data_IF_115156498087
#
_entry.id   IF_115156498087
#
_cell.length_a   1.000
_cell.length_b   1.000
_cell.length_c   1.000
_cell.angle_alpha   90.00
_cell.angle_beta   90.00
_cell.angle_gamma   90.00
#
_symmetry.space_group_name_H-M   'P 1'
#
loop_
_entity.id
_entity.type
_entity.pdbx_description
1 polymer ?
#
# COMPACT_ATOMS: atom_id res chain seq x y z
N UNK A 1 7.19 10.93 5.91
CA UNK A 1 6.93 10.33 6.84
C UNK A 1 7.61 8.77 7.33
N UNK A 2 8.36 8.08 6.33
CA UNK A 2 9.29 6.91 6.57
C UNK A 2 10.33 7.04 8.02
N UNK A 3 10.67 7.94 8.06
CA UNK A 3 11.55 7.52 9.16
C UNK A 3 10.84 7.36 10.34
N UNK A 4 9.77 8.21 10.57
CA UNK A 4 9.02 8.20 11.44
C UNK A 4 8.24 7.28 11.60
N UNK A 5 7.55 6.20 10.75
CA UNK A 5 7.59 5.11 10.40
C UNK A 5 7.97 3.98 10.68
N UNK A 6 9.45 4.25 10.57
CA UNK A 6 10.30 3.38 11.00
C UNK A 6 10.96 3.70 12.43
N UNK A 7 10.94 4.85 12.61
CA UNK A 7 10.68 5.12 14.74
C UNK A 7 9.67 4.05 14.75
N UNK A 8 8.62 3.75 14.32
CA UNK A 8 7.08 3.40 15.21
C UNK A 8 7.21 1.97 15.09
N UNK A 9 8.36 1.74 13.81
CA UNK A 9 8.54 -0.05 13.90
C UNK A 9 9.22 -0.19 14.64
N UNK A 10 10.74 0.49 14.70
CA UNK A 10 11.68 0.62 15.60
C UNK A 10 11.15 0.81 17.13
N UNK A 11 10.40 1.72 17.82
CA UNK A 11 10.13 2.45 18.78
C UNK A 11 9.08 1.49 19.50
N UNK A 12 8.21 0.78 18.54
CA UNK A 12 7.03 -0.31 18.66
C UNK A 12 8.36 -1.59 19.77
N UNK A 13 9.25 -2.09 18.70
CA UNK A 13 9.91 -2.74 18.43
C UNK A 13 11.21 -2.78 19.48
N UNK A 14 11.57 -1.85 19.85
CA UNK A 14 13.15 -1.66 20.45
C UNK A 14 13.17 -1.07 22.39
N UNK A 15 11.76 -1.00 22.98
CA UNK A 15 11.79 -1.40 24.39
C UNK A 15 10.44 -1.99 24.93
N UNK A 16 9.83 -2.50 23.75
CA UNK A 16 8.32 -3.29 24.28
C UNK A 16 8.79 -4.62 23.88
N UNK A 17 9.79 -5.29 23.36
CA UNK A 17 10.49 -6.74 23.24
C UNK A 17 10.84 -7.48 24.47
N UNK A 18 10.91 -6.92 25.63
CA UNK A 18 11.52 -7.28 26.63
C UNK A 18 10.67 -8.06 27.55
N UNK A 19 9.01 -7.26 28.17
CA UNK A 19 8.20 -7.74 28.22
C UNK A 19 6.76 -7.83 28.19
N UNK A 20 6.05 -8.74 27.97
CA UNK A 20 4.77 -8.91 27.75
C UNK A 20 4.44 -9.33 26.19
N UNK A 21 3.61 -10.53 26.04
CA UNK A 21 2.67 -10.69 24.40
C UNK A 21 2.96 -10.31 23.19
N UNK A 22 3.31 -10.32 22.34
CA UNK A 22 3.54 -9.95 20.89
C UNK A 22 1.95 -9.34 20.59
N UNK A 23 2.44 -7.60 19.87
CA UNK A 23 1.19 -7.10 19.66
C UNK A 23 0.75 -7.86 18.49
N UNK A 24 0.02 -7.81 17.74
CA UNK A 24 0.02 -8.25 16.34
C UNK A 24 0.26 -7.33 15.61
N UNK A 25 1.14 -7.50 14.33
CA UNK A 25 1.06 -6.38 13.06
C UNK A 25 0.04 -6.04 13.25
N UNK A 26 -0.88 -6.90 12.50
CA UNK A 26 -2.17 -6.44 12.04
C UNK A 26 -3.19 -5.25 13.08
N UNK A 27 -2.68 -5.36 14.46
CA UNK A 27 -3.58 -4.45 14.92
C UNK A 27 -2.70 -3.28 15.47
N UNK A 28 -1.50 -3.30 14.96
CA UNK A 28 -0.67 -2.00 14.59
C UNK A 28 -1.10 -1.11 13.51
N UNK A 29 -1.05 -1.60 12.71
CA UNK A 29 -1.73 -1.68 11.13
C UNK A 29 -2.89 -0.96 11.17
N UNK A 30 -3.71 -1.58 11.96
CA UNK A 30 -5.25 -1.29 12.00
C UNK A 30 -5.56 -0.04 12.61
N UNK A 31 -4.78 0.20 14.19
CA UNK A 31 -4.67 1.14 14.69
C UNK A 31 -4.08 2.80 13.79
N UNK A 32 -2.69 2.25 13.22
CA UNK A 32 -2.47 3.51 12.33
C UNK A 32 -3.24 3.58 11.28
N UNK A 33 -4.11 3.21 10.50
CA UNK A 33 -4.69 3.36 9.13
C UNK A 33 -5.91 4.38 10.10
N UNK A 34 -6.61 3.82 11.20
CA UNK A 34 -7.27 4.31 11.88
C UNK A 34 -6.75 5.70 12.27
N UNK A 35 -6.11 6.09 12.56
CA UNK A 35 -5.67 7.19 12.88
C UNK A 35 -5.34 8.56 11.73
N UNK A 36 -4.69 7.84 10.81
CA UNK A 36 -4.30 8.38 9.61
C UNK A 36 -5.24 8.79 8.65
N UNK A 37 -6.32 8.46 8.65
CA UNK A 37 -7.52 8.05 8.01
C UNK A 37 -8.68 8.89 8.43
N UNK A 38 -8.51 9.35 9.88
CA UNK A 38 -9.32 10.24 10.65
C UNK A 38 -8.67 11.34 11.10
N UNK A 39 -8.51 12.62 10.65
CA UNK A 39 -7.33 13.53 10.77
C UNK A 39 -8.96 14.73 11.61
N UNK A 40 -9.70 14.65 11.11
CA UNK A 40 -10.71 15.41 11.61
C UNK A 40 -11.44 15.15 12.95
N UNK A 41 -11.32 13.84 13.39
CA UNK A 41 -11.63 13.45 14.42
C UNK A 41 -10.12 13.71 15.46
N UNK A 42 -9.21 13.63 15.48
CA UNK A 42 -7.94 14.03 15.30
C UNK A 42 -7.90 15.35 16.17
N UNK A 43 -8.19 15.96 15.19
CA UNK A 43 -8.07 18.06 15.41
C UNK A 43 -9.17 17.98 16.34
N UNK A 44 -10.45 17.45 16.36
CA UNK A 44 -12.04 17.51 17.04
C UNK A 44 -10.98 17.35 18.63
N UNK A 45 -10.43 16.10 19.00
CA UNK A 45 -10.09 15.82 19.90
C UNK A 45 -8.79 16.58 20.26
N UNK A 46 -7.93 17.19 19.63
CA UNK A 46 -7.26 18.17 20.22
C UNK A 46 -7.54 19.32 20.70
N UNK A 47 -8.62 19.90 19.69
CA UNK A 47 -9.62 20.91 20.54
C UNK A 47 -10.08 20.92 21.78
N UNK A 48 -10.38 19.92 22.09
CA UNK A 48 -11.00 19.50 23.31
C UNK A 48 -10.24 19.56 24.60
N UNK A 49 -8.85 19.49 24.64
CA UNK A 49 -7.87 18.77 25.45
C UNK A 49 -6.92 20.27 25.13
N UNK A 50 -7.06 21.54 24.48
CA UNK A 50 -6.52 22.16 24.88
C UNK A 50 -7.54 23.46 24.52
N UNK A 51 -8.86 23.79 25.08
CA UNK A 51 -9.87 24.90 25.40
C UNK A 51 -8.89 26.41 24.86
N UNK A 52 -10.14 26.79 24.52
CA UNK A 52 -9.47 28.42 24.44
C UNK A 52 -10.08 29.56 24.57
N UNK A 53 -11.25 29.13 25.14
CA UNK A 53 -12.93 29.92 25.34
C UNK A 53 -13.27 29.64 27.27
N UNK A 54 -13.68 30.94 27.40
CA UNK A 54 -13.97 30.98 28.61
C UNK A 54 -15.13 30.01 29.29
N UNK A 55 -14.71 29.29 29.82
CA UNK A 55 -15.77 28.44 30.47
C UNK A 55 -15.71 26.91 30.09
N UNK A 56 -14.46 26.32 28.78
CA UNK A 56 -14.66 25.22 28.67
C UNK A 56 -13.20 24.35 29.45
N UNK A 57 -13.65 23.77 29.82
CA UNK A 57 -12.75 22.53 30.75
C UNK A 57 -12.08 21.39 29.69
N UNK A 58 -10.62 21.28 29.84
CA UNK A 58 -9.86 20.35 29.22
C UNK A 58 -10.11 19.07 29.48
N UNK A 59 -10.26 18.34 28.06
CA UNK A 59 -10.71 17.20 28.36
C UNK A 59 -9.46 15.92 28.03
N UNK A 60 -8.84 14.94 28.69
CA UNK A 60 -7.82 14.07 28.69
C UNK A 60 -8.03 13.00 27.66
N UNK A 61 -9.45 12.96 27.92
CA UNK A 61 -9.74 11.55 26.36
C UNK A 61 -11.44 12.41 26.35
N UNK A 62 -11.54 12.72 24.66
CA UNK A 62 -12.70 12.94 24.35
C UNK A 62 -13.37 12.18 23.79
N UNK A 63 -14.78 12.84 23.67
CA UNK A 63 -16.13 12.24 23.07
C UNK A 63 -15.79 11.42 21.96
N UNK A 64 -14.99 12.30 21.18
CA UNK A 64 -14.79 11.86 19.49
C UNK A 64 -13.58 10.61 19.71
N UNK A 65 -12.09 10.48 20.54
CA UNK A 65 -11.44 9.34 21.38
C UNK A 65 -12.40 8.56 21.37
N UNK A 66 -12.78 8.31 22.00
CA UNK A 66 -13.77 7.20 22.79
C UNK A 66 -14.43 6.45 21.70
N UNK A 67 -15.33 7.34 20.78
CA UNK A 67 -16.31 6.20 19.67
C UNK A 67 -14.83 5.55 18.61
N UNK A 68 -13.75 6.47 18.57
CA UNK A 68 -12.46 5.60 17.30
C UNK A 68 -12.34 4.34 18.61
N UNK A 69 -12.03 4.42 19.84
CA UNK A 69 -11.66 3.18 20.42
C UNK A 69 -12.60 2.15 20.14
N UNK A 70 -14.24 2.44 20.70
CA UNK A 70 -15.40 1.63 20.66
C UNK A 70 -15.44 0.80 19.41
N UNK A 71 -14.82 1.75 18.34
CA UNK A 71 -14.60 0.77 16.66
C UNK A 71 -14.07 -0.16 16.88
N UNK A 72 -12.81 0.34 17.25
CA UNK A 72 -11.50 -0.32 17.26
C UNK A 72 -11.79 -1.90 18.17
N UNK A 73 -12.27 -1.57 19.70
CA UNK A 73 -12.24 -2.44 20.13
C UNK A 73 -13.38 -3.58 19.93
N UNK A 74 -14.69 -3.37 19.24
CA UNK A 74 -15.72 -4.29 18.05
C UNK A 74 -14.70 -4.88 17.04
N UNK A 75 -13.81 -3.71 16.45
CA UNK A 75 -13.57 -4.59 14.82
C UNK A 75 -12.33 -5.78 15.61
N UNK A 76 -11.59 -5.55 16.67
CA UNK A 76 -10.26 -6.19 17.01
C UNK A 76 -10.94 -7.51 18.15
N UNK A 77 -11.69 -7.42 18.96
CA UNK A 77 -12.89 -8.68 19.52
C UNK A 77 -11.84 -8.63 20.73
N UNK A 78 -11.58 -10.07 21.32
CA UNK A 78 -11.04 -10.64 22.21
C UNK A 78 -8.97 -9.83 21.71
N UNK A 79 -8.78 -9.86 20.84
CA UNK A 79 -7.73 -9.32 20.50
C UNK A 79 -7.21 -7.64 20.72
N UNK A 80 -8.42 -6.94 21.36
CA UNK A 80 -8.26 -5.50 21.75
C UNK A 80 -7.40 -5.69 23.17
N UNK A 81 -7.41 -6.53 23.74
CA UNK A 81 -6.56 -6.76 25.34
C UNK A 81 -4.94 -6.41 25.08
N UNK A 82 -4.82 -7.09 23.48
CA UNK A 82 -2.63 -7.38 23.40
C UNK A 82 -2.34 -5.68 23.32
N UNK A 83 -3.69 -4.44 22.94
CA UNK A 83 -3.67 -3.03 23.06
C UNK A 83 -2.87 -2.91 24.90
N UNK A 84 -3.22 -3.28 25.92
CA UNK A 84 -3.16 -3.02 26.70
C UNK A 84 -2.01 -3.83 27.88
N UNK A 85 -1.50 -3.51 28.55
CA UNK A 85 -0.50 -3.97 29.03
C UNK A 85 -1.60 -5.37 30.22
N UNK A 86 -0.55 -6.62 30.39
CA UNK A 86 -1.68 -7.47 31.49
C UNK A 86 -1.91 -6.71 33.03
N UNK A 87 -1.38 -5.97 33.34
CA UNK A 87 -1.77 -5.42 34.65
C UNK A 87 -2.83 -4.11 34.20
N UNK A 88 -3.21 -4.10 33.13
CA UNK A 88 -4.46 -2.97 32.46
C UNK A 88 -5.63 -3.55 32.77
N UNK A 89 -5.95 -4.49 32.67
CA UNK A 89 -7.08 -5.57 32.35
C UNK A 89 -8.29 -4.49 33.31
N UNK A 90 -9.03 -3.93 32.41
CA UNK A 90 -9.73 -2.95 33.04
C UNK A 90 -11.02 -3.05 32.25
N UNK A 91 -12.44 -2.95 33.18
CA UNK A 91 -13.59 -3.32 33.03
C UNK A 91 -14.39 -2.22 32.14
N UNK A 92 -15.17 -2.38 30.72
CA UNK A 92 -15.76 -1.63 30.02
C UNK A 92 -15.11 0.14 29.82
N UNK A 93 -15.78 0.97 30.42
CA UNK A 93 -15.21 2.50 30.07
C UNK A 93 -13.79 2.58 30.42
N UNK A 94 -12.98 1.77 31.63
CA UNK A 94 -12.17 2.04 31.92
C UNK A 94 -11.03 1.51 31.01
N UNK A 95 -11.35 0.84 30.21
CA UNK A 95 -10.29 0.11 29.14
C UNK A 95 -10.62 1.21 27.75
N UNK A 96 -11.53 1.66 27.62
CA UNK A 96 -11.82 2.64 26.64
C UNK A 96 -11.06 3.85 26.52
N UNK A 97 -11.32 4.26 27.85
CA UNK A 97 -9.98 5.40 28.26
C UNK A 97 -8.28 5.20 28.41
N UNK A 98 -8.34 3.82 28.45
CA UNK A 98 -6.94 3.64 28.40
C UNK A 98 -6.32 3.10 27.29
N UNK A 99 -7.25 3.26 26.22
CA UNK A 99 -6.40 2.55 24.97
C UNK A 99 -6.77 3.99 24.16
N UNK A 100 -7.66 4.86 24.75
CA UNK A 100 -7.78 6.72 24.25
C UNK A 100 -6.69 7.14 24.73
N UNK A 101 -6.05 7.27 25.83
CA UNK A 101 -4.89 8.00 26.46
C UNK A 101 -3.75 7.42 25.22
N UNK A 102 -3.91 5.74 25.30
CA UNK A 102 -2.37 5.49 24.11
C UNK A 102 -2.49 5.85 22.76
N UNK A 103 -4.12 5.36 22.21
CA UNK A 103 -4.04 6.72 21.23
C UNK A 103 -3.93 8.01 20.47
N UNK A 104 -4.10 8.87 21.83
CA UNK A 104 -3.37 10.15 21.57
C UNK A 104 -2.24 9.89 21.60
N UNK A 105 -1.41 9.71 22.55
CA UNK A 105 -0.17 9.40 22.57
C UNK A 105 0.86 9.32 21.58
N UNK A 106 0.03 8.12 20.73
CA UNK A 106 0.71 7.40 19.41
C UNK A 106 0.52 8.56 18.32
N UNK A 107 -0.45 9.06 18.31
CA UNK A 107 -1.20 10.50 17.45
C UNK A 107 -0.29 11.62 17.59
N UNK A 108 0.52 12.27 18.67
CA UNK A 108 1.54 13.27 19.22
C UNK A 108 2.84 12.61 18.39
N UNK A 109 3.03 11.45 19.08
CA UNK A 109 4.34 10.34 17.76
C UNK A 109 4.47 10.91 16.29
N UNK A 110 3.33 10.52 16.03
CA UNK A 110 3.14 10.39 14.67
C UNK A 110 2.99 12.17 14.07
N UNK A 111 3.04 12.89 14.64
CA UNK A 111 2.42 14.40 14.24
C UNK A 111 1.35 14.27 13.23
N UNK A 112 0.23 13.59 14.36
CA UNK A 112 -0.82 13.98 14.09
C UNK A 112 -1.59 14.64 15.13
N UNK A 113 -1.39 15.66 15.47
CA UNK A 113 -1.94 16.84 16.48
C UNK A 113 -1.62 17.60 16.26
N UNK A 114 -2.03 18.61 15.78
CA UNK A 114 -2.10 19.71 15.52
C UNK A 114 -1.97 21.20 15.90
N UNK A 115 -1.29 20.68 17.73
CA UNK A 115 -0.41 21.98 18.21
C UNK A 115 1.23 21.60 18.57
N UNK A 116 1.74 22.72 18.68
CA UNK A 116 3.42 22.02 19.21
C UNK A 116 3.85 22.10 20.39
N UNK A 117 5.00 21.74 20.71
CA UNK A 117 5.08 21.73 22.05
C UNK A 117 5.48 22.51 23.29
N UNK A 118 4.82 24.20 22.14
CA UNK A 118 4.65 24.85 22.98
C UNK A 118 2.90 25.72 23.40
N UNK A 119 2.10 24.60 22.86
CA UNK A 119 0.76 24.86 22.94
C UNK A 119 0.01 25.84 21.88
N UNK A 120 0.89 26.18 20.80
CA UNK A 120 -0.11 27.03 19.78
C UNK A 120 -0.63 26.08 18.74
N UNK A 121 -1.57 26.62 18.39
CA UNK A 121 -2.60 25.78 16.86
C UNK A 121 -1.69 25.86 15.77
N UNK A 122 -1.31 25.03 15.05
CA UNK A 122 -0.36 24.84 13.62
C UNK A 122 -1.65 25.11 12.66
N UNK A 123 -2.90 24.65 12.76
CA UNK A 123 -4.24 24.75 12.25
C UNK A 123 -4.58 23.16 11.98
N UNK A 124 -5.79 22.82 10.77
CA UNK A 124 -6.23 21.60 11.05
C UNK A 124 -5.53 20.96 10.09
N UNK A 125 -5.25 19.50 10.85
CA UNK A 125 -4.64 18.34 10.10
C UNK A 125 -4.98 18.18 8.49
N UNK A 126 -4.02 18.31 7.74
CA UNK A 126 -4.65 17.41 6.58
C UNK A 126 -4.35 16.29 6.49
N UNK A 127 -5.09 15.83 5.11
CA UNK A 127 -5.61 14.03 4.61
C UNK A 127 -3.93 14.08 4.79
N UNK A 128 -3.96 12.62 5.34
CA UNK A 128 -2.37 11.82 4.71
C UNK A 128 -2.66 11.56 3.40
N UNK A 129 -1.19 12.00 3.00
CA UNK A 129 -0.81 11.87 1.85
C UNK A 129 -0.51 10.24 2.03
N UNK A 130 -1.24 9.17 1.07
CA UNK A 130 -1.06 7.83 1.00
C UNK A 130 -0.29 7.22 0.05
N UNK A 131 0.43 8.53 -0.82
CA UNK A 131 1.57 8.55 -1.73
C UNK A 131 2.56 7.46 -1.39
N UNK A 132 3.36 7.90 -0.12
CA UNK A 132 4.74 7.20 0.62
C UNK A 132 4.02 5.91 0.88
N UNK A 133 2.76 5.63 0.69
CA UNK A 133 2.45 4.30 1.53
C UNK A 133 2.03 3.13 0.34
N UNK A 134 2.18 4.02 -1.08
CA UNK A 134 2.36 3.17 -2.42
C UNK A 134 2.95 1.88 -2.20
N UNK A 135 2.63 0.92 -2.67
CA UNK A 135 3.51 -0.16 -2.87
C UNK A 135 4.49 -0.26 -3.86
N UNK A 136 5.63 -0.36 -3.45
CA UNK A 136 6.96 -0.98 -4.62
C UNK A 136 6.24 -1.85 -5.25
N UNK A 137 5.62 -1.54 -6.99
CA UNK A 137 5.78 -2.60 -7.85
C UNK A 137 6.59 -3.07 -8.84
N UNK A 138 6.61 -5.03 -8.73
CA UNK A 138 7.60 -5.54 -9.82
C UNK A 138 6.81 -6.50 -10.86
N UNK A 139 7.17 -6.11 -11.84
CA UNK A 139 6.69 -6.93 -12.94
C UNK A 139 7.55 -8.29 -13.05
N UNK A 140 7.13 -9.20 -12.80
CA UNK A 140 7.97 -10.68 -13.02
C UNK A 140 7.96 -11.96 -13.27
N UNK A 141 8.52 -12.61 -13.94
CA UNK A 141 7.59 -13.59 -14.74
C UNK A 141 6.65 -14.69 -13.46
N UNK A 142 5.92 -15.47 -14.17
CA UNK A 142 4.55 -15.86 -13.27
C UNK A 142 5.50 -17.29 -13.19
N UNK A 143 6.46 -18.05 -13.94
CA UNK A 143 6.70 -18.94 -13.28
C UNK A 143 8.06 -19.21 -12.46
N UNK A 144 8.30 -19.85 -11.24
CA UNK A 144 8.78 -19.72 -10.12
C UNK A 144 10.43 -21.02 -10.49
N UNK A 145 10.21 -21.08 -11.92
CA UNK A 145 10.90 -22.01 -12.34
C UNK A 145 10.36 -22.64 -13.49
N UNK A 146 12.00 -22.91 -14.07
CA UNK A 146 11.89 -23.41 -15.71
C UNK A 146 11.43 -24.51 -16.29
N UNK A 147 10.33 -24.25 -17.04
CA UNK A 147 9.13 -25.36 -17.44
C UNK A 147 9.80 -26.11 -18.67
N UNK A 148 10.90 -26.13 -19.38
CA UNK A 148 11.45 -26.97 -20.54
C UNK A 148 11.66 -27.84 -19.45
N UNK A 149 10.85 -29.09 -20.07
CA UNK A 149 11.30 -30.57 -20.16
C UNK A 149 12.61 -31.06 -19.67
N UNK A 150 13.69 -31.04 -20.59
CA UNK A 150 14.71 -30.68 -20.08
C UNK A 150 15.58 -30.40 -18.87
N UNK A 151 14.89 -29.36 -18.31
CA UNK A 151 15.56 -28.55 -17.29
C UNK A 151 15.15 -28.87 -16.08
N UNK A 152 14.31 -30.09 -15.54
CA UNK A 152 14.02 -30.50 -14.57
C UNK A 152 13.62 -29.60 -12.93
N UNK A 153 12.68 -28.28 -13.72
CA UNK A 153 12.32 -27.26 -12.90
C UNK A 153 13.32 -26.55 -12.34
N UNK A 154 14.59 -26.50 -12.79
CA UNK A 154 15.54 -25.95 -11.90
C UNK A 154 14.87 -23.96 -12.14
N UNK A 155 15.59 -23.73 -10.78
CA UNK A 155 14.86 -21.89 -10.48
C UNK A 155 15.56 -20.98 -11.69
N UNK A 156 15.08 -19.75 -11.85
CA UNK A 156 15.41 -18.98 -12.82
C UNK A 156 16.36 -18.29 -11.98
N UNK A 157 17.02 -17.67 -12.30
CA UNK A 157 18.08 -16.61 -11.66
C UNK A 157 17.86 -15.14 -12.55
N UNK A 158 17.97 -14.06 -11.80
CA UNK A 158 17.62 -13.19 -12.42
C UNK A 158 18.12 -12.81 -13.93
N UNK A 159 17.99 -12.31 -14.57
CA UNK A 159 19.13 -11.64 -15.67
C UNK A 159 19.84 -10.39 -15.66
N UNK A 160 18.72 -9.41 -15.81
CA UNK A 160 19.23 -7.93 -16.14
C UNK A 160 19.82 -7.57 -14.64
N UNK A 161 20.89 -7.24 -14.52
CA UNK A 161 21.74 -6.67 -13.31
C UNK A 161 20.94 -5.66 -13.06
N UNK A 162 21.04 -4.70 -11.28
CA UNK A 162 20.46 -3.64 -10.88
C UNK A 162 20.64 -2.40 -11.36
N UNK A 163 21.30 -2.26 -12.13
CA UNK A 163 21.55 -0.81 -12.32
C UNK A 163 20.93 -1.22 -14.33
N UNK A 164 20.31 -2.62 -14.87
CA UNK A 164 19.88 -1.91 -16.13
C UNK A 164 18.16 -3.08 -15.93
N UNK A 165 17.94 -2.24 -15.07
CA UNK A 165 16.81 -2.94 -14.33
C UNK A 165 15.69 -1.50 -14.99
N UNK A 166 14.28 -1.87 -15.88
CA UNK A 166 13.79 -0.69 -16.22
C UNK A 166 12.57 -0.07 -15.92
N UNK A 167 12.80 0.77 -15.18
CA UNK A 167 11.11 1.19 -15.13
C UNK A 167 10.52 1.74 -15.96
N UNK A 168 9.20 1.28 -15.52
CA UNK A 168 7.93 1.59 -16.51
C UNK A 168 6.49 1.69 -15.58
N UNK A 169 5.41 2.20 -16.39
CA UNK A 169 4.78 2.51 -15.81
C UNK A 169 3.59 1.12 -16.05
N UNK A 170 2.58 0.76 -14.95
CA UNK A 170 2.09 0.10 -14.84
C UNK A 170 0.95 0.46 -14.44
N UNK A 171 -0.63 0.25 -15.36
CA UNK A 171 -1.87 0.04 -14.80
C UNK A 171 -2.38 -0.62 -14.03
N UNK A 172 -2.79 -0.81 -13.02
CA UNK A 172 -3.03 -2.05 -12.52
C UNK A 172 -4.24 -1.63 -12.12
N UNK A 173 -5.41 -2.43 -12.80
CA UNK A 173 -7.17 -1.82 -12.38
C UNK A 173 -7.35 -0.69 -13.42
N UNK A 174 -7.97 0.34 -12.52
CA UNK A 174 -7.97 1.95 -12.57
C UNK A 174 -7.03 2.65 -12.26
N UNK A 175 -6.02 2.45 -11.28
CA UNK A 175 -4.70 3.09 -11.06
C UNK A 175 -3.65 2.92 -11.81
N UNK A 176 -2.67 4.22 -12.05
CA UNK A 176 -1.68 4.56 -12.69
C UNK A 176 -0.41 4.44 -11.33
N UNK A 177 0.26 3.53 -12.13
CA UNK A 177 1.70 3.20 -11.35
C UNK A 177 2.51 4.24 -11.69
N UNK A 178 3.20 4.66 -11.96
CA UNK A 178 4.89 4.93 -12.08
C UNK A 178 5.77 4.47 -11.13
N UNK A 179 6.88 3.87 -12.15
CA UNK A 179 8.07 3.48 -11.42
C UNK A 179 8.13 2.34 -11.07
N UNK A 180 7.35 1.35 -11.55
CA UNK A 180 6.74 -0.25 -11.58
C UNK A 180 8.80 -1.02 -11.86
N UNK A 181 9.17 -1.74 -11.65
CA UNK A 181 10.29 -2.42 -12.04
C UNK A 181 10.08 -3.56 -12.88
N UNK A 182 10.66 -4.15 -14.02
CA UNK A 182 10.52 -5.45 -14.70
C UNK A 182 11.91 -6.09 -14.84
N UNK A 183 11.49 -7.42 -14.37
CA UNK A 183 12.21 -8.13 -13.58
C UNK A 183 12.21 -9.19 -14.79
N UNK A 184 13.27 -10.14 -15.21
CA UNK A 184 13.56 -10.83 -16.31
C UNK A 184 14.11 -11.99 -15.59
N UNK A 185 13.86 -13.36 -15.73
CA UNK A 185 14.19 -14.59 -15.64
C UNK A 185 14.87 -14.75 -16.38
N UNK A 186 16.08 -15.58 -15.99
CA UNK A 186 16.79 -16.60 -17.46
C UNK A 186 16.88 -18.32 -16.75
N UNK A 187 16.87 -19.24 -17.30
CA UNK A 187 17.34 -20.53 -16.84
C UNK A 187 18.63 -20.74 -17.22
N UNK A 188 19.48 -20.97 -16.41
CA UNK A 188 20.74 -21.04 -15.94
C UNK A 188 21.70 -22.65 -17.94
N UNK A 189 20.55 -23.28 -17.51
CA UNK A 189 20.57 -24.32 -18.53
C UNK A 189 20.30 -24.09 -19.90
N UNK A 190 19.17 -24.13 -19.92
CA UNK A 190 18.31 -24.29 -21.42
C UNK A 190 18.86 -22.37 -22.20
N UNK A 191 19.45 -21.69 -20.84
CA UNK A 191 19.39 -20.55 -20.97
C UNK A 191 17.68 -19.45 -22.24
N UNK A 192 16.44 -20.37 -21.99
CA UNK A 192 15.43 -20.03 -21.86
C UNK A 192 15.32 -18.05 -20.96
N UNK A 193 14.99 -17.17 -21.78
CA UNK A 193 14.18 -16.12 -20.88
C UNK A 193 12.75 -16.26 -20.42
N UNK A 194 12.77 -15.92 -19.32
CA UNK A 194 11.29 -15.56 -18.80
C UNK A 194 11.13 -13.77 -18.68
N UNK A 195 9.66 -13.83 -19.79
CA UNK A 195 9.25 -12.34 -18.87
C UNK A 195 8.53 -12.36 -18.26
N UNK A 196 7.41 -11.54 -17.90
CA UNK A 196 6.07 -11.24 -17.22
C UNK A 196 5.05 -11.71 -18.50
N UNK A 197 5.26 -11.82 -19.62
CA UNK A 197 4.41 -11.41 -20.82
C UNK A 197 4.54 -12.90 -21.96
N UNK A 198 5.75 -12.90 -21.39
CA UNK A 198 6.58 -14.37 -22.89
C UNK A 198 7.73 -14.59 -22.10
N UNK A 199 7.69 -16.27 -22.73
CA UNK A 199 8.96 -16.57 -22.95
C UNK A 199 9.90 -16.57 -24.11
N UNK A 200 11.17 -16.55 -23.88
CA UNK A 200 11.70 -16.75 -25.08
C UNK A 200 13.12 -17.50 -25.19
N UNK A 201 13.01 -18.50 -26.18
CA UNK A 201 14.28 -19.46 -26.38
C UNK A 201 14.43 -19.77 -27.26
N UNK A 202 16.03 -20.06 -27.64
CA UNK A 202 16.77 -20.16 -28.64
C UNK A 202 16.72 -21.61 -29.58
N UNK A 203 16.08 -21.74 -30.42
CA UNK A 203 16.06 -23.03 -30.76
C UNK A 203 17.31 -23.40 -31.26
N UNK A 204 17.56 -24.99 -31.76
CA UNK A 204 18.70 -25.42 -32.59
C UNK A 204 19.14 -24.81 -33.70
N UNK A 205 18.35 -24.39 -34.50
CA UNK A 205 18.59 -23.52 -35.55
C UNK A 205 18.65 -21.76 -35.64
N UNK A 206 19.05 -21.59 -33.95
CA UNK A 206 19.60 -20.14 -34.00
C UNK A 206 18.30 -19.59 -34.11
N UNK A 207 17.24 -19.97 -34.26
CA UNK A 207 15.69 -18.84 -34.53
C UNK A 207 15.64 -18.29 -33.17
N UNK A 208 15.01 -17.24 -32.47
CA UNK A 208 14.59 -16.97 -31.50
C UNK A 208 12.73 -17.28 -31.54
N UNK A 209 12.48 -18.28 -30.69
CA UNK A 209 11.44 -18.59 -31.00
C UNK A 209 10.35 -17.66 -29.67
N UNK A 210 9.34 -17.32 -29.38
CA UNK A 210 8.98 -16.58 -28.33
C UNK A 210 7.17 -16.71 -28.46
N UNK A 211 7.41 -17.03 -27.02
CA UNK A 211 5.92 -17.95 -26.57
C UNK A 211 5.24 -16.98 -25.94
N UNK A 212 4.10 -16.05 -25.89
CA UNK A 212 3.21 -15.67 -25.33
C UNK A 212 2.79 -16.45 -24.04
N UNK A 213 2.35 -16.05 -23.01
CA UNK A 213 1.73 -16.94 -21.64
C UNK A 213 0.25 -16.82 -21.65
N UNK A 214 -0.48 -17.31 -22.12
CA UNK A 214 -1.82 -17.28 -21.84
C UNK A 214 -2.36 -16.99 -20.36
N UNK A 215 -1.57 -17.53 -19.18
CA UNK A 215 -1.48 -16.87 -17.94
C UNK A 215 -0.90 -15.62 -17.35
N UNK A 216 -0.35 -14.63 -18.24
CA UNK A 216 0.68 -13.91 -18.06
C UNK A 216 -0.70 -12.91 -17.25
N UNK A 217 0.03 -12.20 -15.86
CA UNK A 217 -0.91 -11.62 -14.77
C UNK A 217 -0.47 -9.69 -15.93
N UNK A 218 0.31 -9.77 -15.98
CA UNK A 218 0.60 -8.32 -16.82
C UNK A 218 0.78 -8.78 -18.09
N UNK A 219 0.40 -7.47 -19.29
CA UNK A 219 1.06 -7.50 -20.35
C UNK A 219 1.37 -6.07 -21.32
N UNK A 220 2.42 -6.55 -21.62
CA UNK A 220 3.45 -5.10 -22.50
C UNK A 220 2.44 -4.58 -23.68
N UNK A 221 2.63 -3.24 -23.71
CA UNK A 221 1.00 -2.70 -24.67
C UNK A 221 1.75 -1.72 -25.14
N UNK A 222 3.00 -1.24 -24.40
CA UNK A 222 3.82 -0.01 -25.30
C UNK A 222 5.55 -0.16 -24.97
N UNK A 223 6.57 0.59 -25.81
CA UNK A 223 8.11 0.76 -25.12
C UNK A 223 7.73 0.60 -23.67
N UNK A 224 7.23 1.36 -22.53
CA UNK A 224 7.45 1.41 -21.06
C UNK A 224 5.95 1.45 -20.40
N UNK A 225 4.95 1.34 -21.14
CA UNK A 225 3.15 0.70 -20.19
C UNK A 225 3.18 -0.98 -20.08
N UNK A 226 2.99 -1.13 -19.35
CA UNK A 226 2.59 -2.55 -18.99
C UNK A 226 1.05 -2.18 -18.19
N UNK A 227 0.45 -3.37 -18.49
CA UNK A 227 -1.48 -3.06 -17.72
C UNK A 227 -1.56 -4.76 -17.46
N UNK A 228 -2.16 -4.73 -16.52
CA UNK A 228 -2.69 -5.95 -15.80
C UNK A 228 -3.84 -6.22 -16.50
N UNK A 229 -4.71 -7.63 -16.55
CA UNK A 229 -5.65 -8.24 -16.86
C UNK A 229 -6.91 -7.34 -16.76
N UNK A 230 -6.93 -7.08 -15.25
CA UNK A 230 -8.17 -5.96 -14.91
C UNK A 230 -8.90 -5.13 -16.05
N UNK A 231 -7.36 -4.16 -16.06
CA UNK A 231 -7.33 -2.87 -16.93
C UNK A 231 -8.04 -3.78 -18.66
N UNK A 232 -7.09 -5.08 -19.00
CA UNK A 232 -7.03 -5.28 -20.08
C UNK A 232 -8.27 -6.07 -20.27
N UNK A 233 -8.97 -6.34 -19.73
CA UNK A 233 -10.90 -6.79 -19.64
C UNK A 233 -11.40 -5.50 -19.97
N UNK A 234 -10.90 -4.97 -19.09
CA UNK A 234 -12.08 -3.74 -18.94
C UNK A 234 -12.15 -2.84 -20.29
N UNK A 235 -10.86 -2.66 -21.11
CA UNK A 235 -11.09 -2.45 -22.13
C UNK A 235 -11.82 -3.03 -23.24
N UNK A 236 -11.33 -4.74 -23.48
CA UNK A 236 -12.25 -5.38 -24.10
C UNK A 236 -13.73 -5.32 -23.69
N UNK A 237 -14.00 -5.09 -22.71
CA UNK A 237 -15.40 -5.31 -22.53
C UNK A 237 -16.07 -4.01 -22.85
N UNK A 238 -15.59 -3.01 -22.55
CA UNK A 238 -15.48 -1.43 -23.35
C UNK A 238 -15.98 -1.18 -24.65
N UNK A 239 -15.10 -1.84 -25.17
CA UNK A 239 -14.74 -1.76 -26.87
C UNK A 239 -15.77 -2.83 -27.30
N UNK A 240 -16.36 -4.26 -26.64
CA UNK A 240 -17.39 -4.91 -27.47
C UNK A 240 -18.83 -4.27 -26.63
N UNK A 241 -19.06 -3.92 -25.53
CA UNK A 241 -20.05 -3.52 -25.05
C UNK A 241 -20.81 -2.43 -25.16
N UNK A 242 -19.79 -1.53 -25.78
CA UNK A 242 -20.56 -0.35 -26.02
C UNK A 242 -20.56 0.26 -27.31
N UNK A 243 -19.43 -0.70 -28.40
CA UNK A 243 -19.38 -0.40 -29.69
C UNK A 243 -18.47 0.63 -29.52
N UNK A 244 -17.51 1.07 -28.76
CA UNK A 244 -16.84 2.14 -28.64
C UNK A 244 -15.50 1.98 -29.57
N UNK A 245 -15.17 3.00 -30.49
CA UNK A 245 -13.81 2.99 -31.31
C UNK A 245 -12.63 3.09 -30.10
N UNK A 246 -11.49 2.47 -30.17
CA UNK A 246 -10.60 2.31 -29.75
C UNK A 246 -10.33 3.93 -29.07
N UNK A 247 -10.08 4.80 -30.09
CA UNK A 247 -10.11 6.26 -29.76
C UNK A 247 -11.37 6.86 -28.74
N UNK A 248 -12.68 6.58 -28.91
CA UNK A 248 -13.24 6.89 -27.78
C UNK A 248 -13.14 6.42 -26.59
N UNK A 249 -12.50 5.20 -26.23
CA UNK A 249 -12.04 4.60 -24.77
C UNK A 249 -10.77 5.24 -24.60
N UNK A 250 -9.72 5.44 -25.13
CA UNK A 250 -8.43 6.51 -25.08
C UNK A 250 -9.32 7.80 -24.77
N UNK A 251 -9.99 8.59 -25.05
CA UNK A 251 -10.36 9.40 -24.54
C UNK A 251 -11.10 9.50 -23.51
N UNK A 252 -12.19 8.43 -23.15
CA UNK A 252 -12.68 8.64 -22.20
C UNK A 252 -11.43 8.09 -20.79
N UNK A 253 -11.02 6.92 -21.03
CA UNK A 253 -9.53 7.07 -20.11
C UNK A 253 -8.95 8.21 -19.82
N UNK A 254 -8.37 8.61 -20.75
CA UNK A 254 -7.45 9.91 -20.50
C UNK A 254 -8.18 10.94 -19.65
N UNK A 255 -9.39 11.36 -19.91
CA UNK A 255 -10.52 12.47 -19.58
C UNK A 255 -10.80 11.75 -17.97
N UNK A 256 -10.80 10.70 -17.77
CA UNK A 256 -11.42 10.17 -16.53
C UNK A 256 -10.33 9.55 -15.13
N UNK A 257 -9.25 9.27 -16.03
CA UNK A 257 -7.80 8.88 -14.84
C UNK A 257 -6.53 9.83 -15.61
N UNK A 258 -6.40 10.50 -16.87
CA UNK A 258 -5.20 11.41 -16.55
C UNK A 258 -5.13 12.94 -16.36
N UNK A 259 -4.81 12.70 -14.68
CA UNK A 259 -4.60 14.15 -14.75
C UNK A 259 -3.37 14.61 -15.04
N UNK A 260 -3.22 16.04 -15.48
CA UNK A 260 -1.72 16.52 -15.70
C UNK A 260 -0.99 15.78 -16.45
N UNK A 261 -1.68 15.41 -17.93
CA UNK A 261 -0.88 14.69 -18.99
C UNK A 261 -0.26 13.11 -18.41
N UNK A 262 -0.01 12.92 -17.54
CA UNK A 262 0.95 11.80 -16.87
C UNK A 262 -0.42 10.54 -16.93
N UNK A 263 0.39 10.08 -18.07
CA UNK A 263 -0.91 8.08 -18.23
C UNK A 263 -1.62 8.35 -19.73
N UNK A 264 -1.18 9.26 -20.04
CA UNK A 264 -2.15 9.46 -21.23
C UNK A 264 -1.77 8.32 -21.91
N UNK A 265 -2.63 7.49 -22.10
CA UNK A 265 -2.84 6.02 -23.44
C UNK A 265 -2.07 7.16 -24.61
N UNK A 266 -1.58 6.89 -25.40
CA UNK A 266 -1.44 7.57 -27.13
C UNK A 266 -1.46 6.05 -27.90
N UNK A 267 -2.30 6.65 -29.01
CA UNK A 267 -2.34 5.65 -30.15
C UNK A 267 -0.95 5.26 -31.02
#
# INVERSE_FOLDING_TARGET
>A
MWNKIFNIVICCLSPIYLATKAICPLCVLLVLFSLTDNPELLSLHAKQQNPTGKGENAVRVSAWTKALVRGLVERLGEKSDTLLKKTQSTSGDLKIVAIGDKLDHFSKILDLYPYDDKGHFQGKLKPTSHDELKPVLLICPNSSFCVTKQCKHRSLKQHSPPRDIPTVTLIKGNEIHKNAYVLTGICSSCKTLYLADRERSTNSDNTVSRMYLNSARYLKVGQSTWVDRVFSAAVLNGMYSFHASAAAYTEFWNNSYSENSTGKITR
#
